data_IF_806989854590
#
_entry.id   IF_806989854590
#
_cell.length_a   1.000
_cell.length_b   1.000
_cell.length_c   1.000
_cell.angle_alpha   90.00
_cell.angle_beta   90.00
_cell.angle_gamma   90.00
#
_symmetry.space_group_name_H-M   'P 1'
#
loop_
_entity.id
_entity.type
_entity.pdbx_description
1 polymer ?
#
# COMPACT_ATOMS: atom_id res chain seq x y z
N UNK A 1 -21.25 -25.11 20.08
CA UNK A 1 -20.52 -24.33 20.40
C UNK A 1 -21.12 -23.12 21.68
N UNK A 2 -20.62 -23.01 22.20
CA UNK A 2 -21.02 -21.78 22.95
C UNK A 2 -20.02 -20.53 22.47
N UNK A 3 -21.06 -19.49 21.81
CA UNK A 3 -19.87 -18.24 21.75
C UNK A 3 -19.95 -17.14 22.98
N UNK A 4 -20.61 -17.72 23.89
CA UNK A 4 -20.10 -16.32 25.09
C UNK A 4 -19.23 -16.94 25.83
N UNK A 5 -18.51 -17.67 25.79
CA UNK A 5 -17.04 -18.16 26.07
C UNK A 5 -15.61 -17.66 25.65
N UNK A 6 -15.76 -16.06 25.92
CA UNK A 6 -14.64 -15.25 26.03
C UNK A 6 -12.95 -15.64 26.17
N UNK A 7 -13.04 -16.69 27.35
CA UNK A 7 -11.71 -17.15 27.52
C UNK A 7 -11.30 -18.71 26.71
N UNK A 8 -12.14 -19.40 26.09
CA UNK A 8 -12.20 -20.09 25.57
C UNK A 8 -11.60 -19.23 24.26
N UNK A 9 -12.65 -18.70 23.40
CA UNK A 9 -11.66 -17.37 22.39
C UNK A 9 -10.51 -17.04 22.27
N UNK A 10 -9.95 -16.37 23.87
CA UNK A 10 -8.84 -15.88 24.06
C UNK A 10 -7.46 -17.61 23.39
N UNK A 11 -8.19 -18.38 23.72
CA UNK A 11 -7.29 -19.64 23.76
C UNK A 11 -6.88 -20.16 22.17
N UNK A 12 -7.90 -19.54 21.39
CA UNK A 12 -8.12 -20.49 20.00
C UNK A 12 -8.06 -19.23 18.96
N UNK A 13 -7.71 -17.48 19.35
CA UNK A 13 -7.24 -16.98 18.75
C UNK A 13 -5.76 -16.27 18.79
N UNK A 14 -4.92 -17.55 18.92
CA UNK A 14 -3.39 -16.97 18.89
C UNK A 14 -2.64 -16.28 18.32
N UNK A 15 -3.78 -15.11 17.09
CA UNK A 15 -3.07 -14.01 16.66
C UNK A 15 -3.16 -12.67 17.07
N UNK A 16 -4.57 -13.03 17.83
CA UNK A 16 -5.49 -11.77 18.60
C UNK A 16 -5.66 -10.79 17.20
N UNK A 17 -6.73 -11.70 16.84
CA UNK A 17 -7.59 -11.03 15.40
C UNK A 17 -8.41 -10.30 16.24
N UNK A 18 -9.17 -11.18 16.99
CA UNK A 18 -10.33 -9.64 17.81
C UNK A 18 -9.59 -8.67 18.25
N UNK A 19 -8.46 -8.42 18.63
CA UNK A 19 -8.40 -7.60 19.54
C UNK A 19 -7.65 -6.52 18.26
N UNK A 20 -7.78 -6.89 16.97
CA UNK A 20 -7.13 -5.71 15.89
C UNK A 20 -8.24 -5.45 15.01
N UNK A 21 -9.29 -5.92 15.16
CA UNK A 21 -10.97 -5.73 14.83
C UNK A 21 -11.50 -4.91 15.88
N UNK A 22 -11.34 -4.84 17.54
CA UNK A 22 -11.73 -3.89 18.54
C UNK A 22 -10.57 -2.59 17.87
N UNK A 23 -9.30 -3.03 17.86
CA UNK A 23 -8.33 -1.65 17.62
C UNK A 23 -8.86 -0.98 16.24
N UNK A 24 -9.21 -1.37 15.23
CA UNK A 24 -9.50 -0.49 14.07
C UNK A 24 -9.69 1.18 13.83
N UNK A 25 -10.50 1.53 15.03
CA UNK A 25 -10.47 2.97 14.64
C UNK A 25 -8.92 3.88 15.26
N UNK A 26 -8.76 2.76 16.26
CA UNK A 26 -7.50 3.66 16.55
C UNK A 26 -6.32 3.29 15.25
N UNK A 27 -6.11 2.45 14.96
CA UNK A 27 -5.47 1.89 14.19
C UNK A 27 -5.50 3.30 12.39
N UNK A 28 -7.14 3.32 12.43
CA UNK A 28 -7.26 4.66 11.21
C UNK A 28 -6.91 5.79 11.78
N UNK A 29 -6.81 6.29 12.80
CA UNK A 29 -6.57 7.10 13.67
C UNK A 29 -4.83 7.69 13.36
N UNK A 30 -4.48 6.59 13.93
CA UNK A 30 -2.69 6.84 13.62
C UNK A 30 -2.41 6.56 12.15
N UNK A 31 -2.76 5.90 11.29
CA UNK A 31 -2.40 6.11 9.86
C UNK A 31 -2.90 7.01 9.27
N UNK A 32 -3.87 8.04 9.84
CA UNK A 32 -4.06 9.13 8.90
C UNK A 32 -3.05 9.86 9.48
N UNK A 33 -2.73 10.37 10.91
CA UNK A 33 -1.62 11.33 11.61
C UNK A 33 -0.27 10.79 10.74
N UNK A 34 -0.25 9.46 10.56
CA UNK A 34 1.31 9.12 9.82
C UNK A 34 1.58 9.24 8.44
N UNK A 35 0.40 9.55 7.73
CA UNK A 35 0.74 9.99 6.09
C UNK A 35 0.19 11.78 6.78
N UNK A 36 -0.11 12.15 7.39
CA UNK A 36 0.14 13.84 7.28
C UNK A 36 1.51 14.56 7.64
N UNK A 37 2.43 12.92 8.35
CA UNK A 37 3.66 13.64 9.05
C UNK A 37 4.78 13.24 7.07
N UNK A 38 4.34 12.50 6.45
CA UNK A 38 5.65 12.18 5.61
C UNK A 38 5.23 12.76 4.28
N UNK A 39 6.41 13.77 4.33
CA UNK A 39 6.93 14.59 3.29
C UNK A 39 6.17 13.61 1.53
N UNK A 40 6.11 14.06 0.59
CA UNK A 40 6.15 14.11 -0.58
C UNK A 40 6.99 14.60 -1.06
N UNK A 41 7.83 14.26 -2.48
CA UNK A 41 8.54 14.91 -3.54
C UNK A 41 7.69 15.91 -3.91
N UNK A 42 8.38 17.03 -4.34
CA UNK A 42 7.58 18.37 -4.99
C UNK A 42 7.39 17.81 -6.52
N UNK A 43 6.86 16.85 -6.88
CA UNK A 43 6.54 16.22 -8.04
C UNK A 43 5.38 16.59 -8.92
N UNK A 44 5.21 16.83 -10.03
CA UNK A 44 3.86 17.90 -10.73
C UNK A 44 3.45 16.74 -11.88
N UNK A 45 2.86 17.55 -12.56
CA UNK A 45 2.58 17.11 -13.74
C UNK A 45 1.80 14.97 -14.06
N UNK A 46 1.69 14.52 -13.20
CA UNK A 46 0.89 13.18 -13.11
C UNK A 46 -0.27 13.42 -14.39
N UNK A 47 -0.35 11.98 -14.77
CA UNK A 47 -1.33 11.75 -15.68
C UNK A 47 -2.35 10.44 -15.15
N UNK A 48 -1.70 9.70 -14.47
CA UNK A 48 -2.15 8.43 -13.76
C UNK A 48 -1.65 7.98 -12.41
N UNK A 49 -2.78 7.39 -12.08
CA UNK A 49 -1.44 6.55 -11.15
C UNK A 49 -2.05 5.04 -10.44
N UNK A 50 -0.83 4.42 -10.12
CA UNK A 50 -1.29 2.57 -10.63
C UNK A 50 -0.73 2.31 -9.20
N UNK A 51 -1.60 1.70 -7.68
CA UNK A 51 -1.56 0.99 -6.91
C UNK A 51 -0.82 -0.18 -6.82
N UNK A 52 0.01 -0.49 -6.70
CA UNK A 52 0.38 -2.14 -7.16
C UNK A 52 0.52 -2.73 -5.06
N UNK A 53 -0.29 -3.74 -5.41
CA UNK A 53 -0.07 -4.57 -3.84
C UNK A 53 -0.78 -5.78 -3.90
N UNK A 54 -0.88 -6.74 -2.95
CA UNK A 54 -1.96 -7.99 -3.10
C UNK A 54 -2.38 -7.94 -1.50
N UNK A 55 -3.32 -8.61 -1.54
CA UNK A 55 -4.41 -9.18 -0.32
C UNK A 55 -4.70 -7.74 0.24
N UNK A 56 -5.02 -8.06 1.64
CA UNK A 56 -4.69 -6.50 2.61
C UNK A 56 -4.31 -4.97 1.82
N UNK A 57 -3.21 -5.05 1.35
CA UNK A 57 -2.60 -3.48 0.70
C UNK A 57 -3.53 -3.44 -0.93
N UNK A 58 -3.88 -4.61 -1.37
CA UNK A 58 -5.00 -4.15 -2.48
C UNK A 58 -6.38 -3.86 -1.79
N UNK A 59 -6.94 -4.38 -0.88
CA UNK A 59 -8.13 -3.60 -0.48
C UNK A 59 -7.92 -2.65 0.10
N UNK A 60 -7.32 -2.22 0.77
CA UNK A 60 -6.92 -0.56 1.24
C UNK A 60 -6.83 0.35 -0.11
N UNK A 61 -6.41 -0.11 -0.69
CA UNK A 61 -6.11 0.87 -2.29
C UNK A 61 -7.67 0.78 -3.23
N UNK A 62 -8.33 -0.75 -3.08
CA UNK A 62 -9.39 -0.33 -3.18
C UNK A 62 -10.44 0.64 -3.00
N UNK A 63 -10.45 0.66 -1.55
CA UNK A 63 -11.20 1.45 -1.06
C UNK A 63 -10.75 2.86 -1.04
N UNK A 64 -9.29 3.39 -1.71
CA UNK A 64 -9.16 5.23 -1.88
C UNK A 64 -9.39 5.19 -3.02
N UNK A 65 -8.62 4.07 -3.94
CA UNK A 65 -9.47 4.44 -5.09
C UNK A 65 -11.08 4.38 -5.48
N UNK A 66 -12.15 4.23 -5.10
CA UNK A 66 -13.10 4.26 -4.67
C UNK A 66 -13.43 5.63 -4.60
N UNK A 67 -13.23 5.90 -3.47
CA UNK A 67 -13.13 7.12 -2.72
C UNK A 67 -12.70 8.22 -3.40
N UNK A 68 -11.50 8.46 -4.26
CA UNK A 68 -10.75 9.42 -5.23
C UNK A 68 -11.13 9.30 -6.51
N UNK A 69 -12.36 8.50 -6.70
CA UNK A 69 -13.03 8.30 -8.23
C UNK A 69 -13.75 9.82 -8.34
N UNK A 70 -14.77 10.40 -7.45
CA UNK A 70 -15.15 12.03 -7.63
C UNK A 70 -14.05 12.58 -6.96
N UNK A 71 -13.21 12.38 -6.77
CA UNK A 71 -12.12 13.50 -5.97
C UNK A 71 -10.88 14.12 -6.90
N UNK A 72 -10.46 12.98 -7.42
CA UNK A 72 -9.33 12.83 -8.12
C UNK A 72 -9.35 13.33 -10.27
N UNK A 73 -8.82 14.61 -10.40
CA UNK A 73 -8.65 14.91 -11.35
C UNK A 73 -8.46 13.75 -12.65
N UNK A 74 -7.62 12.84 -12.30
CA UNK A 74 -6.45 11.70 -13.01
C UNK A 74 -7.43 10.20 -12.50
N UNK A 75 -7.63 8.88 -13.53
CA UNK A 75 -7.22 8.09 -12.91
C UNK A 75 -6.56 7.16 -11.86
N UNK A 76 -6.82 6.49 -11.01
CA UNK A 76 -6.75 5.72 -10.28
C UNK A 76 -6.73 4.25 -10.35
N UNK A 77 -5.52 3.71 -10.56
CA UNK A 77 -5.97 2.14 -10.69
C UNK A 77 -4.58 0.79 -9.79
N UNK A 78 -6.10 -0.08 -9.29
CA UNK A 78 -5.26 -0.92 -8.25
C UNK A 78 -4.46 -2.32 -9.47
N UNK A 79 -3.58 -2.47 -8.97
CA UNK A 79 -2.74 -3.74 -9.79
C UNK A 79 -2.07 -4.94 -8.64
N UNK A 80 -2.67 -5.97 -9.24
CA UNK A 80 -2.46 -7.30 -8.12
C UNK A 80 -2.11 -8.24 -8.75
N UNK A 81 -1.03 -7.82 -9.82
CA UNK A 81 -0.17 -8.86 -10.35
C UNK A 81 1.10 -8.57 -10.05
N UNK A 82 2.18 -9.11 -10.91
CA UNK A 82 2.80 -9.15 -11.44
C UNK A 82 3.45 -8.22 -12.78
N UNK A 83 4.73 -7.66 -12.62
CA UNK A 83 4.89 -6.16 -13.68
C UNK A 83 3.53 -5.15 -13.29
N UNK A 84 3.81 -4.05 -14.27
CA UNK A 84 2.51 -3.54 -14.73
C UNK A 84 2.12 -3.20 -15.54
N UNK A 85 0.87 -2.71 -15.69
CA UNK A 85 0.13 -2.34 -16.95
C UNK A 85 1.34 -1.49 -18.02
N UNK A 86 1.05 -2.00 -19.31
CA UNK A 86 1.71 -1.29 -20.68
C UNK A 86 1.46 0.37 -20.65
N UNK A 87 0.55 0.67 -20.38
CA UNK A 87 0.29 1.90 -19.98
C UNK A 87 1.01 2.76 -18.93
N UNK A 88 1.23 2.40 -18.02
CA UNK A 88 2.13 2.92 -16.75
C UNK A 88 3.61 3.24 -17.22
N UNK A 89 3.47 4.15 -17.52
CA UNK A 89 5.10 4.40 -17.70
C UNK A 89 5.31 5.84 -17.89
N UNK A 90 7.09 6.61 -17.77
CA UNK A 90 6.83 7.64 -17.77
C UNK A 90 6.74 8.49 -16.19
N UNK A 91 7.24 9.30 -16.48
CA UNK A 91 7.75 10.05 -14.53
C UNK A 91 6.32 10.89 -14.87
N UNK A 92 5.31 10.85 -15.36
CA UNK A 92 4.06 11.01 -15.37
C UNK A 92 2.86 10.36 -15.04
N UNK A 93 3.53 9.24 -14.15
CA UNK A 93 2.83 7.77 -13.95
C UNK A 93 3.40 7.85 -12.47
N UNK A 94 2.40 7.98 -11.65
CA UNK A 94 3.13 7.50 -9.89
C UNK A 94 2.42 6.01 -9.83
N UNK A 95 3.60 5.63 -9.22
CA UNK A 95 3.64 4.28 -9.34
C UNK A 95 3.28 3.98 -7.44
N UNK A 96 2.77 3.58 -6.29
CA UNK A 96 2.88 3.39 -5.24
C UNK A 96 2.81 1.94 -4.65
N UNK A 97 3.43 1.29 -4.44
CA UNK A 97 4.25 -0.10 -4.22
C UNK A 97 3.56 -0.15 -2.34
N UNK A 98 2.64 -0.51 -2.35
CA UNK A 98 1.96 -1.16 -0.95
C UNK A 98 2.02 -2.37 -0.84
N UNK A 99 3.15 -3.00 0.28
CA UNK A 99 3.30 -4.00 0.91
C UNK A 99 3.45 -4.27 2.45
N UNK A 100 2.28 -4.58 3.21
CA UNK A 100 2.28 -4.68 4.55
C UNK A 100 3.59 -5.05 5.31
N UNK A 101 4.33 -6.73 4.60
CA UNK A 101 5.37 -7.59 4.79
C UNK A 101 6.93 -6.77 4.12
N UNK A 102 6.52 -5.94 3.14
CA UNK A 102 7.80 -5.44 1.94
C UNK A 102 8.39 -6.63 1.59
N UNK A 103 7.67 -7.43 1.63
CA UNK A 103 8.39 -9.41 0.66
C UNK A 103 7.35 -9.81 -0.03
N UNK A 104 6.16 -9.29 -0.12
CA UNK A 104 5.27 -9.51 -1.26
C UNK A 104 5.70 -9.71 -2.53
N UNK A 105 6.00 -11.03 -3.08
CA UNK A 105 6.59 -10.90 -4.53
C UNK A 105 6.00 -9.77 -5.70
N UNK A 106 4.82 -10.34 -5.68
CA UNK A 106 4.28 -9.57 -6.83
C UNK A 106 4.23 -7.62 -6.75
N UNK A 107 4.33 -7.56 -5.64
CA UNK A 107 4.32 -5.98 -5.38
C UNK A 107 6.32 -5.40 -5.59
N UNK A 108 6.94 -6.32 -5.30
CA UNK A 108 8.81 -6.63 -5.76
C UNK A 108 9.02 -6.37 -7.27
N UNK A 109 8.31 -6.95 -7.61
CA UNK A 109 8.21 -7.21 -9.04
C UNK A 109 7.54 -5.96 -9.98
N UNK A 110 6.09 -5.95 -9.29
CA UNK A 110 6.15 -4.56 -10.09
C UNK A 110 6.45 -3.10 -9.80
N UNK A 111 8.00 -3.41 -8.49
CA UNK A 111 8.29 -1.94 -7.78
C UNK A 111 9.81 -1.78 -8.95
N UNK A 112 10.07 -2.94 -9.57
CA UNK A 112 11.35 -3.13 -10.67
C UNK A 112 10.84 -2.64 -11.26
N UNK A 113 9.81 -3.76 -12.58
CA UNK A 113 8.86 -3.02 -13.90
C UNK A 113 9.01 -1.31 -13.35
N UNK A 114 7.87 -0.70 -12.29
CA UNK A 114 8.11 0.70 -12.21
C UNK A 114 9.14 1.40 -12.38
N UNK A 115 10.25 0.92 -11.56
CA UNK A 115 11.50 1.76 -12.11
C UNK A 115 12.60 1.79 -13.25
N UNK A 116 12.30 0.39 -14.28
CA UNK A 116 12.55 0.32 -15.49
C UNK A 116 11.37 1.25 -16.44
N UNK A 117 10.73 1.23 -15.97
CA UNK A 117 9.43 2.31 -16.68
C UNK A 117 9.80 3.47 -16.92
N UNK A 118 10.77 4.18 -15.97
CA UNK A 118 10.81 5.40 -15.36
C UNK A 118 9.73 6.46 -14.52
N UNK A 119 9.08 5.66 -13.92
CA UNK A 119 7.48 5.92 -13.26
C UNK A 119 8.01 6.29 -11.76
N UNK A 120 7.69 7.46 -11.43
CA UNK A 120 7.95 7.75 -10.06
C UNK A 120 7.28 7.04 -8.87
N UNK A 121 7.86 6.62 -8.00
CA UNK A 121 7.65 5.47 -7.38
C UNK A 121 7.57 6.12 -5.99
N UNK A 122 6.64 5.51 -4.99
CA UNK A 122 6.34 5.46 -3.36
C UNK A 122 6.59 4.19 -2.77
N UNK A 123 6.84 3.92 -1.79
CA UNK A 123 7.15 2.44 -0.96
C UNK A 123 6.12 3.10 -0.03
N UNK A 124 5.29 2.10 0.71
CA UNK A 124 4.27 1.80 1.42
C UNK A 124 4.48 0.42 1.69
N UNK A 125 5.28 0.35 3.58
CA UNK A 125 5.55 -0.93 3.91
C UNK A 125 6.09 -0.80 5.44
N UNK A 126 6.32 -2.13 6.42
CA UNK A 126 6.85 -1.96 7.60
C UNK A 126 8.23 -2.21 7.70
N UNK A 127 8.78 -2.16 6.63
CA UNK A 127 10.05 -2.38 6.56
C UNK A 127 9.77 -3.65 4.91
N UNK A 128 11.12 -4.77 5.90
CA UNK A 128 11.43 -5.97 4.32
C UNK A 128 12.00 -5.02 3.40
N UNK A 129 12.13 -6.29 2.47
CA UNK A 129 12.81 -5.91 0.76
C UNK A 129 12.58 -4.46 0.19
N UNK A 130 11.59 -4.40 0.19
CA UNK A 130 10.55 -3.18 -0.49
C UNK A 130 11.23 -2.36 0.06
N UNK A 131 11.23 -1.64 1.42
CA UNK A 131 11.93 -0.69 2.12
C UNK A 131 13.55 -0.83 2.32
N UNK A 132 14.24 -1.94 1.70
CA UNK A 132 15.82 -1.77 1.22
C UNK A 132 15.68 -1.47 -0.04
N UNK A 133 15.08 -1.87 -0.66
CA UNK A 133 15.11 -1.40 -2.45
C UNK A 133 14.75 0.10 -2.64
N UNK A 134 13.91 0.49 -2.14
CA UNK A 134 13.29 1.59 -1.93
C UNK A 134 14.68 2.77 -1.69
N UNK A 135 15.39 2.65 -0.50
CA UNK A 135 16.24 3.30 0.38
C UNK A 135 17.45 2.83 -0.75
N UNK A 136 17.97 2.61 -1.52
CA UNK A 136 18.69 1.86 -2.16
C UNK A 136 19.13 3.18 -3.53
N UNK A 137 18.00 3.07 -3.78
CA UNK A 137 17.86 4.14 -4.71
C UNK A 137 16.57 5.41 -4.66
N UNK A 138 17.06 5.63 -3.36
CA UNK A 138 16.43 7.02 -3.19
C UNK A 138 15.06 7.53 -3.85
N UNK A 139 14.32 6.18 -3.61
CA UNK A 139 12.91 6.25 -3.91
C UNK A 139 12.24 6.60 -2.43
N UNK A 140 11.11 7.70 -2.65
CA UNK A 140 10.54 8.01 -1.49
C UNK A 140 9.68 6.49 -0.03
N UNK A 141 10.08 5.92 0.85
CA UNK A 141 9.61 4.90 1.60
C UNK A 141 8.57 5.78 2.72
N UNK A 142 7.62 5.34 3.28
CA UNK A 142 6.72 5.30 4.46
C UNK A 142 6.98 3.72 5.20
N UNK A 143 7.33 4.05 5.88
CA UNK A 143 7.62 2.70 7.22
C UNK A 143 6.62 3.38 8.43
#
# INVERSE_FOLDING_TARGET
MNLDDLDRFKQLDTLNMLGEIDGLPDQLGFAYQLGMKHSLPDWKDFSRVVIAGMGGSAIGADLLAAYAASLAPLPVSVHRDYSLPLFARGAETLVVCSSHSGNTEETLDAFEAARKAGCRIIAVCTGGELAKRAGENDIPVWT
#
